data_IF_633506599258
#
_entry.id   IF_633506599258
#
_cell.length_a   1.000
_cell.length_b   1.000
_cell.length_c   1.000
_cell.angle_alpha   90.00
_cell.angle_beta   90.00
_cell.angle_gamma   90.00
#
_symmetry.space_group_name_H-M   'P 1'
#
loop_
_entity.id
_entity.type
_entity.pdbx_description
1 polymer ?
#
# COMPACT_ATOMS: atom_id res chain seq x y z
N UNK A 1 -17.51 3.39 0.93
CA UNK A 1 -17.48 3.58 -0.79
C UNK A 1 -18.22 4.53 -0.91
N UNK A 2 -19.86 4.75 -0.19
CA UNK A 2 -20.45 6.01 -0.64
C UNK A 2 -19.80 7.16 -0.53
N UNK A 3 -19.11 7.34 0.33
CA UNK A 3 -18.50 8.67 1.14
C UNK A 3 -17.41 9.10 -0.04
N UNK A 4 -16.59 8.04 -0.10
CA UNK A 4 -15.58 8.39 -1.68
C UNK A 4 -16.03 8.82 -2.60
N UNK A 5 -16.90 8.09 -3.05
CA UNK A 5 -17.71 8.55 -4.23
C UNK A 5 -18.37 9.91 -4.33
N UNK A 6 -18.94 10.15 -3.41
CA UNK A 6 -19.33 11.47 -2.88
C UNK A 6 -18.43 12.64 -3.46
N UNK A 7 -17.11 12.45 -2.23
CA UNK A 7 -16.15 13.35 -2.57
C UNK A 7 -15.13 13.50 -4.04
N UNK A 8 -15.48 12.36 -4.32
CA UNK A 8 -14.83 12.64 -5.87
C UNK A 8 -16.04 12.99 -6.62
N UNK A 9 -17.19 12.94 -6.68
CA UNK A 9 -18.33 13.82 -7.35
C UNK A 9 -18.37 15.27 -7.35
N UNK A 10 -17.71 15.44 -5.69
CA UNK A 10 -17.86 16.46 -5.47
C UNK A 10 -16.68 17.70 -5.94
N UNK A 11 -15.18 17.17 -5.95
CA UNK A 11 -13.86 17.57 -6.76
C UNK A 11 -14.63 17.70 -8.20
N UNK A 12 -14.97 17.15 -8.82
CA UNK A 12 -15.87 17.21 -10.26
C UNK A 12 -16.60 18.21 -10.13
N UNK A 13 -17.26 18.33 -9.37
CA UNK A 13 -18.25 19.77 -9.43
C UNK A 13 -20.00 18.68 -10.24
N UNK A 14 -20.19 17.51 -9.91
CA UNK A 14 -21.20 16.81 -10.70
C UNK A 14 -22.02 16.10 -8.97
N UNK A 15 -23.47 16.27 -9.22
CA UNK A 15 -23.84 15.52 -8.36
C UNK A 15 -24.51 13.86 -8.66
N UNK A 16 -24.36 13.59 -10.17
CA UNK A 16 -24.97 12.16 -10.88
C UNK A 16 -23.45 12.10 -11.36
N UNK A 17 -23.88 10.20 -11.68
CA UNK A 17 -22.87 9.91 -12.82
C UNK A 17 -22.91 8.00 -12.64
N UNK A 18 -22.78 7.91 -13.57
CA UNK A 18 -22.23 6.49 -13.92
C UNK A 18 -20.89 5.96 -13.84
N UNK A 19 -20.63 5.26 -12.96
CA UNK A 19 -19.38 4.76 -12.74
C UNK A 19 -18.66 3.37 -12.87
N UNK A 20 -17.77 3.35 -13.28
CA UNK A 20 -16.84 1.77 -13.39
C UNK A 20 -16.15 1.78 -11.06
N UNK A 21 -16.92 1.16 -10.94
CA UNK A 21 -16.31 1.06 -9.30
C UNK A 21 -15.08 -0.07 -9.73
N UNK A 22 -14.03 0.78 -9.12
CA UNK A 22 -12.23 -0.27 -8.51
C UNK A 22 -12.10 -0.13 -7.50
N UNK A 23 -12.07 -1.61 -6.81
CA UNK A 23 -12.03 -1.59 -5.84
C UNK A 23 -10.84 -2.99 -4.93
N UNK A 24 -9.70 -2.50 -4.32
CA UNK A 24 -8.56 -3.03 -3.58
C UNK A 24 -9.29 -4.39 -2.70
N UNK A 25 -9.00 -5.53 -2.50
CA UNK A 25 -8.78 -6.66 -1.67
C UNK A 25 -7.80 -6.78 -0.85
N UNK A 26 -6.84 -6.46 0.19
CA UNK A 26 -6.33 -7.16 1.11
C UNK A 26 -5.40 -8.31 0.08
N UNK A 27 -3.92 -8.02 -0.42
CA UNK A 27 -3.30 -9.12 -1.11
C UNK A 27 -3.97 -11.02 -0.36
N UNK A 28 -3.32 -11.24 0.80
CA UNK A 28 -3.57 -12.78 0.96
C UNK A 28 -4.76 -13.15 0.81
N UNK A 29 -6.25 -12.23 0.70
CA UNK A 29 -7.55 -12.09 0.78
C UNK A 29 -7.44 -12.52 -0.79
N UNK A 30 -7.81 -11.96 -1.74
CA UNK A 30 -7.64 -11.43 -2.48
C UNK A 30 -7.99 -13.05 -3.70
N UNK A 31 -7.44 -14.16 -3.09
CA UNK A 31 -7.98 -15.52 -4.00
C UNK A 31 -9.10 -15.52 -3.23
N UNK A 32 -9.10 -15.78 -2.04
CA UNK A 32 -10.35 -16.24 -1.19
C UNK A 32 -11.69 -15.58 -1.17
N UNK A 33 -10.96 -14.30 -1.15
CA UNK A 33 -12.51 -13.21 -0.90
C UNK A 33 -13.12 -12.61 -2.29
N UNK A 34 -12.61 -12.84 -3.49
CA UNK A 34 -13.20 -11.66 -4.54
C UNK A 34 -14.28 -12.16 -5.20
N UNK A 35 -14.50 -13.30 -5.43
CA UNK A 35 -15.89 -13.45 -5.87
C UNK A 35 -17.36 -13.50 -4.41
N UNK A 36 -17.06 -13.22 -3.38
CA UNK A 36 -17.79 -13.27 -2.46
C UNK A 36 -18.10 -11.53 -2.57
N UNK A 37 -16.93 -11.11 -2.23
CA UNK A 37 -16.69 -9.71 -2.25
C UNK A 37 -17.92 -8.98 -3.47
N UNK A 38 -17.58 -9.10 -4.58
CA UNK A 38 -18.12 -8.87 -5.86
C UNK A 38 -19.28 -9.12 -6.03
N UNK A 39 -19.80 -10.42 -5.14
CA UNK A 39 -21.31 -10.65 -5.54
C UNK A 39 -22.03 -9.73 -4.46
N UNK A 40 -21.57 -9.45 -2.73
CA UNK A 40 -21.99 -8.50 -2.35
C UNK A 40 -22.17 -6.72 -2.77
N UNK A 41 -20.99 -6.49 -3.38
CA UNK A 41 -21.10 -5.39 -3.97
C UNK A 41 -22.22 -5.22 -5.13
N UNK A 42 -22.33 -5.90 -5.79
CA UNK A 42 -23.12 -6.16 -6.81
C UNK A 42 -24.18 -6.39 -6.83
N UNK A 43 -24.71 -6.90 -5.57
CA UNK A 43 -25.75 -7.34 -5.24
C UNK A 43 -26.28 -5.78 -4.54
N UNK A 44 -25.56 -4.87 -3.69
CA UNK A 44 -25.21 -3.81 -3.21
C UNK A 44 -25.47 -2.43 -4.16
N UNK A 45 -24.98 -2.39 -5.70
CA UNK A 45 -25.13 -1.44 -6.39
C UNK A 45 -25.83 -2.02 -7.31
N UNK A 46 -26.59 -3.06 -7.42
CA UNK A 46 -27.70 -3.57 -8.38
C UNK A 46 -28.59 -2.80 -9.06
N UNK A 47 -29.18 -1.44 -8.26
CA UNK A 47 -29.84 -0.29 -8.63
C UNK A 47 -29.15 0.67 -8.37
N UNK A 48 -29.26 2.11 -9.06
CA UNK A 48 -29.29 3.62 -9.03
C UNK A 48 -29.48 3.68 -7.54
N UNK A 49 -28.07 4.13 -6.59
CA UNK A 49 -28.46 4.61 -5.74
C UNK A 49 -28.45 6.35 -5.53
N UNK A 50 -29.27 6.23 -4.56
CA UNK A 50 -29.65 7.80 -4.23
C UNK A 50 -29.24 7.99 -2.68
N UNK A 51 -28.58 9.22 -1.97
CA UNK A 51 -28.12 9.46 -0.71
C UNK A 51 -27.57 10.88 -0.81
N UNK A 52 -27.81 11.08 0.49
CA UNK A 52 -27.35 12.29 1.09
C UNK A 52 -25.76 12.48 1.63
N UNK A 53 -25.17 13.56 1.76
CA UNK A 53 -23.54 13.45 1.97
C UNK A 53 -23.31 14.81 2.23
N UNK A 54 -23.01 15.76 3.31
CA UNK A 54 -22.48 16.72 3.62
C UNK A 54 -23.67 18.11 2.98
N UNK A 55 -25.17 17.28 3.43
CA UNK A 55 -26.19 18.53 2.72
C UNK A 55 -26.30 18.27 1.09
N UNK A 56 -25.76 17.60 0.54
CA UNK A 56 -26.19 17.33 -1.19
C UNK A 56 -26.39 16.17 -1.26
N UNK A 57 -27.20 15.88 -2.48
CA UNK A 57 -28.07 14.86 -3.01
C UNK A 57 -27.10 14.04 -3.81
N UNK A 58 -26.70 13.09 -4.16
CA UNK A 58 -26.12 12.08 -5.13
C UNK A 58 -26.88 11.25 -5.67
N UNK A 59 -26.91 10.73 -7.19
CA UNK A 59 -27.26 9.33 -7.34
C UNK A 59 -26.00 8.96 -8.57
N UNK A 60 -25.64 7.80 -8.14
CA UNK A 60 -25.01 7.30 -8.44
C UNK A 60 -25.23 5.95 -9.31
N UNK A 61 -25.02 5.44 -10.31
CA UNK A 61 -25.33 4.36 -10.99
C UNK A 61 -24.14 3.30 -11.12
N UNK A 62 -23.72 2.35 -10.66
CA UNK A 62 -22.46 1.79 -10.72
C UNK A 62 -22.49 0.75 -12.12
N UNK A 63 -21.86 0.95 -12.90
CA UNK A 63 -22.23 -0.10 -14.37
C UNK A 63 -21.29 -1.08 -14.34
N UNK A 64 -20.03 -1.17 -13.62
CA UNK A 64 -19.82 -2.42 -13.73
C UNK A 64 -18.38 -2.23 -11.93
N UNK A 65 -18.11 -3.56 -11.78
CA UNK A 65 -17.03 -3.10 -10.43
C UNK A 65 -15.89 -4.02 -10.82
N UNK A 66 -15.02 -3.68 -10.56
CA UNK A 66 -13.92 -4.41 -10.90
C UNK A 66 -12.71 -4.35 -9.78
N UNK A 67 -12.28 -5.74 -9.36
CA UNK A 67 -11.49 -6.41 -7.93
C UNK A 67 -10.03 -5.99 -8.44
N UNK A 68 -9.25 -5.66 -7.72
CA UNK A 68 -7.57 -5.64 -7.48
C UNK A 68 -7.22 -5.83 -6.44
N UNK A 69 -6.19 -6.78 -6.07
CA UNK A 69 -5.10 -6.80 -5.41
C UNK A 69 -4.81 -5.53 -4.75
N UNK A 70 -4.72 -5.40 -3.37
CA UNK A 70 -3.89 -3.75 -3.18
C UNK A 70 -2.71 -3.90 -3.14
N UNK A 71 -1.86 -2.85 -3.28
CA UNK A 71 -0.40 -2.76 -4.17
C UNK A 71 -0.60 -2.39 -5.49
N UNK A 72 -1.46 -3.46 -6.20
CA UNK A 72 -1.66 -3.21 -8.00
C UNK A 72 -2.15 -1.90 -8.38
N UNK A 73 -2.27 -0.88 -7.67
CA UNK A 73 -2.44 0.71 -8.15
C UNK A 73 -1.14 0.95 -8.28
N UNK A 74 -0.33 0.31 -7.51
CA UNK A 74 1.04 1.44 -7.43
C UNK A 74 1.83 0.94 -9.08
N UNK A 75 1.57 0.09 -9.77
CA UNK A 75 1.90 -0.15 -11.19
C UNK A 75 1.14 -0.22 -11.87
N UNK A 76 0.12 0.52 -12.07
CA UNK A 76 -0.52 1.61 -13.26
C UNK A 76 -0.17 2.44 -13.65
N UNK A 77 0.35 3.38 -13.01
CA UNK A 77 1.03 4.59 -13.81
C UNK A 77 2.76 4.31 -13.96
N UNK A 78 3.14 3.40 -14.17
CA UNK A 78 4.14 2.58 -14.90
C UNK A 78 4.26 1.00 -15.42
N UNK A 79 2.69 0.97 -15.85
CA UNK A 79 2.75 -0.71 -16.53
C UNK A 79 3.22 -0.48 -18.53
N UNK A 80 3.28 0.93 -18.56
CA UNK A 80 3.70 1.24 -19.90
C UNK A 80 5.50 0.94 -19.79
N UNK A 81 6.40 1.07 -18.90
CA UNK A 81 7.65 0.87 -18.66
C UNK A 81 7.89 -0.45 -18.67
N UNK A 82 7.10 -1.35 -17.99
CA UNK A 82 7.20 -2.84 -17.79
C UNK A 82 6.75 -3.95 -18.73
N UNK A 83 6.03 -3.03 -19.76
CA UNK A 83 5.56 -3.87 -20.72
C UNK A 83 6.84 -5.24 -21.40
N UNK A 84 7.96 -4.72 -21.40
CA UNK A 84 8.71 -6.02 -21.88
C UNK A 84 9.56 -6.91 -20.39
N UNK A 85 9.16 -6.63 -19.38
CA UNK A 85 9.52 -7.33 -18.46
C UNK A 85 8.81 -8.49 -18.34
N UNK A 86 9.25 -10.06 -18.21
CA UNK A 86 8.56 -11.09 -17.83
C UNK A 86 8.17 -11.37 -16.71
N UNK A 87 8.75 -10.61 -15.45
CA UNK A 87 7.99 -11.00 -14.15
C UNK A 87 8.63 -9.60 -13.36
N UNK A 88 7.92 -9.29 -13.01
CA UNK A 88 8.24 -7.66 -11.62
C UNK A 88 7.66 -8.09 -10.18
N UNK A 89 8.49 -7.42 -9.18
CA UNK A 89 7.52 -7.58 -8.10
C UNK A 89 6.90 -6.43 -7.34
N UNK A 90 5.62 -5.94 -6.61
CA UNK A 90 5.46 -5.13 -6.50
C UNK A 90 5.67 -5.27 -4.52
N UNK A 91 5.94 -4.38 -4.01
CA UNK A 91 6.22 -4.80 -2.49
C UNK A 91 5.79 -3.26 -2.34
N UNK A 92 4.69 -3.07 -1.12
CA UNK A 92 4.41 -2.11 -0.73
C UNK A 92 3.95 -2.35 0.61
N UNK A 93 4.87 -1.11 1.13
CA UNK A 93 5.52 -0.79 2.63
C UNK A 93 4.38 0.14 3.33
N UNK A 94 3.46 -0.74 3.70
CA UNK A 94 2.31 0.11 4.52
C UNK A 94 3.34 0.11 6.42
N UNK A 95 2.47 0.65 6.79
CA UNK A 95 2.03 0.83 8.29
C UNK A 95 2.46 -0.18 9.35
N UNK A 96 1.63 -0.78 8.81
CA UNK A 96 1.72 -2.66 9.96
C UNK A 96 2.59 -3.86 8.71
N UNK A 97 2.38 -3.61 7.93
CA UNK A 97 2.28 -4.98 6.68
C UNK A 97 3.38 -4.32 5.93
N UNK A 98 4.53 -5.02 5.10
CA UNK A 98 4.85 -5.29 3.88
C UNK A 98 4.18 -5.91 3.11
N UNK A 99 3.23 -5.68 2.25
CA UNK A 99 2.81 -6.40 1.19
C UNK A 99 3.08 -6.93 -0.22
N UNK A 100 3.51 -7.71 -0.48
CA UNK A 100 4.86 -8.29 -1.83
C UNK A 100 4.17 -9.29 -2.55
N UNK A 101 3.97 -8.93 -4.21
CA UNK A 101 3.39 -9.73 -5.04
C UNK A 101 4.35 -9.92 -6.35
N UNK A 102 4.28 -10.64 -6.72
CA UNK A 102 4.94 -11.15 -8.36
C UNK A 102 3.68 -11.13 -8.91
N UNK A 103 4.18 -10.06 -10.39
CA UNK A 103 3.23 -9.92 -11.59
C UNK A 103 4.48 -10.81 -12.78
N UNK A 104 4.09 -12.41 -13.27
CA UNK A 104 4.60 -12.92 -14.41
C UNK A 104 3.38 -12.40 -15.38
N UNK A 105 3.98 -11.57 -16.67
CA UNK A 105 3.30 -10.94 -18.01
C UNK A 105 2.52 -9.95 -17.37
N UNK A 106 2.47 -9.46 -16.50
CA UNK A 106 1.32 -8.57 -15.66
C UNK A 106 0.12 -9.18 -15.09
N UNK A 107 0.43 -10.66 -14.99
CA UNK A 107 -0.75 -11.51 -14.18
C UNK A 107 -0.06 -11.50 -12.48
N UNK A 108 -0.85 -11.65 -11.82
CA UNK A 108 -0.45 -11.64 -10.59
C UNK A 108 -0.78 -13.19 -9.99
N UNK A 109 1.10 -13.71 -9.20
CA UNK A 109 1.18 -14.98 -9.08
C UNK A 109 0.80 -15.30 -7.71
N UNK A 110 -0.43 -16.01 -7.28
CA UNK A 110 -0.91 -16.12 -6.32
C UNK A 110 -0.21 -16.87 -5.46
N UNK A 111 0.84 -17.83 -5.62
CA UNK A 111 1.82 -18.39 -4.60
C UNK A 111 2.68 -17.66 -3.87
N UNK A 112 3.16 -17.13 -5.05
CA UNK A 112 4.24 -15.96 -4.66
C UNK A 112 3.91 -14.56 -3.90
N UNK A 113 2.78 -14.10 -3.71
CA UNK A 113 1.75 -13.42 -2.89
C UNK A 113 2.45 -13.78 -1.22
N UNK A 114 2.93 -12.49 -0.62
CA UNK A 114 3.72 -12.60 0.67
C UNK A 114 2.85 -11.60 1.82
N UNK A 115 2.75 -11.34 2.84
CA UNK A 115 2.01 -10.18 3.56
C UNK A 115 3.48 -10.80 4.92
N UNK A 116 4.07 -9.55 5.06
CA UNK A 116 4.93 -9.78 5.82
C UNK A 116 4.86 -8.30 7.46
N UNK A 117 4.88 -9.03 8.43
CA UNK A 117 4.58 -8.46 9.75
C UNK A 117 5.90 -6.90 9.97
N UNK A 118 6.23 -6.39 8.89
CA UNK A 118 7.56 -5.76 8.92
C UNK A 118 7.17 -4.47 8.19
N UNK A 119 5.91 -3.36 8.76
CA UNK A 119 5.39 -2.56 8.49
C UNK A 119 6.24 -0.94 9.34
N UNK A 120 6.16 0.16 8.77
CA UNK A 120 7.02 1.04 9.11
C UNK A 120 6.87 1.09 10.52
N UNK A 121 5.65 0.99 11.61
CA UNK A 121 5.69 1.03 12.84
C UNK A 121 6.40 0.76 13.37
N UNK A 122 6.68 -0.93 13.19
CA UNK A 122 7.96 -1.56 13.73
C UNK A 122 8.94 -1.16 13.80
N UNK A 123 9.43 -0.76 12.01
CA UNK A 123 10.97 -0.28 12.35
C UNK A 123 10.86 1.29 13.13
N UNK A 124 10.42 2.06 13.53
CA UNK A 124 9.99 3.78 13.76
C UNK A 124 10.18 3.03 15.84
N UNK A 125 9.38 1.94 15.67
CA UNK A 125 9.75 1.31 17.28
C UNK A 125 10.70 0.38 17.78
N UNK A 126 11.18 -0.19 16.84
CA UNK A 126 12.83 -0.64 16.90
C UNK A 126 14.24 0.41 16.79
N UNK A 127 14.21 1.42 16.21
CA UNK A 127 14.92 2.43 16.47
C UNK A 127 14.30 3.45 17.63
N UNK A 128 13.33 4.03 17.68
CA UNK A 128 12.77 4.58 19.10
C UNK A 128 13.31 3.65 20.37
N UNK A 129 13.39 2.64 20.63
CA UNK A 129 13.97 1.83 21.64
C UNK A 129 15.34 1.49 21.65
N UNK A 130 15.52 1.84 20.58
CA UNK A 130 17.21 1.67 19.97
C UNK A 130 18.01 3.32 20.63
N UNK A 131 17.27 3.88 20.52
CA UNK A 131 17.73 5.66 21.20
C UNK A 131 18.06 5.78 22.18
N UNK A 132 16.62 5.15 22.76
CA UNK A 132 16.81 5.34 24.30
C UNK A 132 17.73 4.04 25.08
N UNK A 133 18.07 3.19 24.53
CA UNK A 133 18.88 1.90 25.04
C UNK A 133 20.41 2.92 24.88
N UNK A 134 20.91 3.42 24.04
CA UNK A 134 22.56 3.79 23.20
C UNK A 134 22.72 4.99 24.20
N UNK A 135 21.48 6.07 24.51
CA UNK A 135 22.19 7.15 24.21
C UNK A 135 20.70 7.84 25.21
N UNK A 136 19.87 7.29 25.53
CA UNK A 136 18.92 7.84 26.54
C UNK A 136 17.81 8.92 26.36
N UNK A 137 18.20 9.01 25.04
CA UNK A 137 16.59 9.66 24.41
C UNK A 137 16.02 9.13 24.03
N UNK A 138 14.43 10.22 23.89
CA UNK A 138 13.83 9.78 23.55
C UNK A 138 12.99 10.76 22.54
N UNK A 139 12.67 10.46 21.46
CA UNK A 139 11.93 11.11 20.24
C UNK A 139 10.88 10.61 20.02
N UNK A 140 10.24 11.46 19.35
CA UNK A 140 9.12 11.25 18.54
C UNK A 140 9.18 10.38 16.71
N UNK A 141 7.98 9.63 16.40
CA UNK A 141 7.62 8.67 15.61
C UNK A 141 8.09 10.01 14.38
N UNK A 142 7.02 11.10 14.16
CA UNK A 142 7.41 12.21 13.12
C UNK A 142 9.25 12.73 13.05
N UNK A 143 9.34 12.87 14.38
CA UNK A 143 11.23 13.14 14.30
C UNK A 143 11.71 12.05 13.46
N UNK A 144 11.68 10.63 13.78
CA UNK A 144 12.28 9.15 13.13
C UNK A 144 12.44 9.52 11.83
N UNK A 145 10.85 9.90 11.30
CA UNK A 145 10.42 9.63 9.89
C UNK A 145 11.08 10.64 8.82
N UNK A 146 11.22 12.11 9.78
CA UNK A 146 12.13 13.12 9.43
C UNK A 146 13.35 12.88 8.92
N UNK A 147 14.15 12.19 9.89
CA UNK A 147 15.42 11.79 9.39
C UNK A 147 15.37 10.79 8.29
N UNK A 148 14.36 9.94 8.41
CA UNK A 148 14.55 8.63 7.63
C UNK A 148 14.01 9.38 5.99
N UNK A 149 13.35 10.12 6.34
CA UNK A 149 13.20 10.93 4.49
C UNK A 149 14.06 11.57 4.00
N UNK A 150 14.50 12.62 5.08
CA UNK A 150 15.15 13.60 4.75
C UNK A 150 17.00 13.28 4.41
N UNK A 151 17.54 11.91 5.38
CA UNK A 151 18.77 12.05 5.67
C UNK A 151 19.04 12.56 7.16
N UNK A 152 18.57 13.69 7.61
CA UNK A 152 18.83 14.14 8.67
C UNK A 152 17.89 14.64 9.38
N UNK A 153 17.90 15.44 10.48
CA UNK A 153 17.12 16.47 11.62
C UNK A 153 17.92 17.33 12.65
N UNK A 154 17.10 18.25 13.10
CA UNK A 154 17.33 18.93 14.23
C UNK A 154 17.58 18.11 15.52
N UNK A 155 18.07 16.95 15.59
CA UNK A 155 18.30 16.18 16.26
C UNK A 155 19.90 16.29 16.52
N UNK A 156 20.35 15.41 17.83
CA UNK A 156 22.04 15.54 17.82
C UNK A 156 22.11 13.98 17.25
N UNK A 157 23.28 14.68 16.07
CA UNK A 157 23.97 14.16 15.42
C UNK A 157 24.87 12.56 15.72
N UNK A 158 24.36 11.77 16.68
CA UNK A 158 24.43 10.76 17.27
C UNK A 158 23.05 9.95 17.01
N UNK A 159 22.17 10.88 17.70
CA UNK A 159 20.59 10.59 17.06
C UNK A 159 20.49 10.23 15.65
N UNK A 160 20.73 11.35 14.87
CA UNK A 160 19.96 11.21 13.46
C UNK A 160 21.44 9.96 13.03
N UNK A 161 22.53 9.87 13.16
CA UNK A 161 23.59 8.61 13.13
C UNK A 161 22.63 7.27 13.07
N UNK A 162 22.27 7.22 14.45
CA UNK A 162 21.50 5.60 14.86
C UNK A 162 20.23 5.21 13.77
N UNK A 163 19.50 6.43 13.49
CA UNK A 163 18.86 6.41 13.24
C UNK A 163 18.84 6.00 11.54
N UNK A 164 19.77 6.46 10.98
CA UNK A 164 19.77 6.03 10.04
C UNK A 164 20.48 4.71 9.75
N UNK A 165 21.42 4.39 10.41
CA UNK A 165 22.30 2.56 10.69
C UNK A 165 20.63 2.06 11.03
N UNK A 166 20.03 2.22 11.61
CA UNK A 166 18.99 1.14 12.23
C UNK A 166 17.39 1.19 10.94
N UNK A 167 17.60 1.90 10.15
CA UNK A 167 16.39 2.00 9.15
C UNK A 167 17.47 1.48 8.01
N UNK A 168 18.41 1.21 7.62
CA UNK A 168 18.98 0.52 6.59
C UNK A 168 19.05 -0.65 7.27
N UNK A 169 19.50 -1.08 8.67
CA UNK A 169 19.34 -2.68 8.58
C UNK A 169 17.94 -3.76 8.73
N UNK A 170 16.84 -2.38 9.04
CA UNK A 170 15.64 -2.69 9.00
C UNK A 170 15.06 -2.95 6.99
N UNK A 171 15.76 -1.97 6.20
CA UNK A 171 15.11 -2.38 4.91
C UNK A 171 16.00 -3.63 4.28
N UNK A 172 17.34 -3.93 4.72
CA UNK A 172 18.18 -5.30 4.62
C UNK A 172 17.07 -6.41 4.87
N UNK A 173 16.61 -6.37 6.45
CA UNK A 173 15.80 -6.96 6.61
C UNK A 173 14.70 -7.35 5.90
N UNK A 174 14.48 -6.64 5.49
CA UNK A 174 12.78 -6.43 4.61
C UNK A 174 13.06 -7.56 3.30
N UNK A 175 14.54 -6.85 2.73
CA UNK A 175 15.35 -7.59 1.27
C UNK A 175 15.30 -8.88 1.75
N UNK A 176 15.90 -9.66 2.92
CA UNK A 176 16.17 -11.19 3.24
C UNK A 176 14.98 -11.41 3.33
N UNK A 177 14.14 -10.75 4.62
CA UNK A 177 12.53 -11.96 4.12
C UNK A 177 11.80 -12.12 2.85
N UNK A 178 11.94 -11.34 2.03
CA UNK A 178 11.39 -11.43 0.79
C UNK A 178 11.94 -12.85 -0.18
N UNK A 179 13.40 -12.75 0.26
CA UNK A 179 14.49 -13.61 -0.81
C UNK A 179 14.33 -14.96 0.07
N UNK A 180 14.08 -14.84 1.03
CA UNK A 180 13.91 -16.11 2.38
C UNK A 180 12.36 -16.48 1.51
N UNK A 181 11.47 -15.60 1.48
CA UNK A 181 9.93 -16.46 0.59
C UNK A 181 9.53 -16.35 -0.42
N UNK A 182 10.77 -16.89 -1.30
CA UNK A 182 11.30 -17.05 -3.05
C UNK A 182 10.47 -15.77 -3.66
N UNK A 183 10.66 -14.98 -3.32
CA UNK A 183 10.52 -13.42 -3.84
C UNK A 183 12.14 -12.76 -4.28
N UNK A 184 12.66 -13.16 -5.27
CA UNK A 184 14.27 -12.93 -5.28
C UNK A 184 14.10 -11.30 -6.17
N UNK A 185 14.46 -10.54 -5.39
CA UNK A 185 14.06 -9.12 -5.45
C UNK A 185 15.66 -8.68 -6.31
N UNK A 186 16.59 -9.63 -6.21
CA UNK A 186 17.96 -8.97 -6.94
C UNK A 186 17.91 -9.35 -8.51
N UNK A 187 17.00 -10.51 -8.93
CA UNK A 187 16.94 -10.81 -10.03
C UNK A 187 15.73 -10.41 -10.97
N UNK A 188 14.79 -9.96 -10.45
CA UNK A 188 13.71 -9.35 -11.07
C UNK A 188 13.50 -7.90 -10.87
N UNK A 189 12.92 -6.82 -11.65
CA UNK A 189 12.95 -5.63 -11.71
C UNK A 189 11.28 -5.57 -10.11
N UNK A 190 12.10 -4.83 -9.10
CA UNK A 190 10.94 -4.25 -8.29
C UNK A 190 10.41 -2.73 -8.36
N UNK A 191 9.34 -2.58 -7.63
CA UNK A 191 8.44 -1.44 -7.62
C UNK A 191 8.24 -1.31 -5.95
N UNK A 192 8.78 -0.43 -5.51
CA UNK A 192 8.55 0.29 -3.86
C UNK A 192 7.14 1.20 -4.18
N UNK A 193 6.39 1.21 -3.46
CA UNK A 193 5.38 1.91 -2.78
C UNK A 193 5.17 1.89 -1.34
N UNK A 194 4.32 2.78 -0.62
CA UNK A 194 4.37 3.24 0.65
C UNK A 194 3.81 4.67 0.96
#
# INVERSE_FOLDING_TARGET
TLVAIAKELEYRGVNSAEIVLAVGLPLTRFGLDKQSFHEYLSSYFRTTREYEFEGNHYTVRVKNIVLYPQGYSAIMGKIHELRGEPSIIVCDIGSWTVDAMRLDKGIPNAELNRSLELGMIRCINDISEQLRRTIGVSVTDSQIEDVLIHGGSNLPVTANRIVLEYGKLYAERIISTLLENGLDVEAVPVIFSG
#
